data_IF_813850343606
#
_entry.id   IF_813850343606
#
_cell.length_a   1.000
_cell.length_b   1.000
_cell.length_c   1.000
_cell.angle_alpha   90.00
_cell.angle_beta   90.00
_cell.angle_gamma   90.00
#
_symmetry.space_group_name_H-M   'P 1'
#
loop_
_entity.id
_entity.type
_entity.pdbx_description
1 polymer ?
#
# COMPACT_ATOMS: atom_id res chain seq x y z
N UNK A 1 23.23 -22.45 -2.46
CA UNK A 1 22.12 -22.21 -3.84
C UNK A 1 21.50 -23.91 -3.86
N UNK A 2 21.37 -24.82 -3.12
CA UNK A 2 21.02 -26.07 -2.83
C UNK A 2 20.34 -26.61 -2.31
N UNK A 3 18.52 -26.29 -2.44
CA UNK A 3 17.37 -26.76 -1.57
C UNK A 3 16.32 -27.38 -2.78
N UNK A 4 16.42 -26.48 -4.29
CA UNK A 4 15.17 -26.62 -4.87
C UNK A 4 15.23 -28.17 -5.81
N UNK A 5 15.94 -29.38 -5.68
CA UNK A 5 15.88 -30.08 -6.39
C UNK A 5 14.73 -31.27 -6.01
N UNK A 6 13.62 -31.07 -4.99
CA UNK A 6 12.81 -31.99 -4.55
C UNK A 6 11.39 -31.64 -4.85
N UNK A 7 11.35 -30.62 -6.03
CA UNK A 7 10.07 -30.77 -6.63
C UNK A 7 9.78 -31.92 -8.05
N UNK A 8 9.51 -32.87 -7.82
CA UNK A 8 8.96 -33.53 -8.55
C UNK A 8 8.45 -32.90 -9.96
N UNK A 9 8.67 -32.63 -11.28
CA UNK A 9 8.07 -32.21 -11.94
C UNK A 9 6.56 -32.91 -12.56
N UNK A 10 5.51 -31.96 -12.77
CA UNK A 10 4.44 -32.32 -12.63
C UNK A 10 4.24 -33.37 -14.05
N UNK A 11 3.24 -34.59 -13.67
CA UNK A 11 3.39 -35.20 -15.16
C UNK A 11 1.61 -35.03 -15.98
N UNK A 12 1.31 -34.59 -14.73
CA UNK A 12 -0.60 -33.39 -15.82
C UNK A 12 -0.70 -31.97 -15.60
N UNK A 13 -1.50 -31.52 -16.47
CA UNK A 13 -1.55 -30.07 -16.97
C UNK A 13 -2.14 -29.53 -15.24
N UNK A 14 -3.30 -30.20 -14.54
CA UNK A 14 -3.74 -29.90 -13.58
C UNK A 14 -2.81 -29.53 -12.40
N UNK A 15 -1.97 -30.78 -12.31
CA UNK A 15 -0.59 -30.90 -11.29
C UNK A 15 0.13 -29.22 -11.49
N UNK A 16 0.58 -28.92 -12.99
CA UNK A 16 1.26 -28.25 -13.56
C UNK A 16 1.00 -26.54 -13.28
N UNK A 17 -0.36 -26.33 -13.55
CA UNK A 17 -1.52 -25.35 -13.52
C UNK A 17 -0.86 -24.93 -11.07
N UNK A 18 -1.17 -25.76 -10.67
CA UNK A 18 -1.17 -25.75 -9.35
C UNK A 18 -0.05 -25.55 -8.97
N UNK A 19 1.19 -25.73 -9.29
CA UNK A 19 2.47 -25.41 -9.40
C UNK A 19 2.60 -23.88 -9.19
N UNK A 20 2.24 -23.46 -10.99
CA UNK A 20 2.03 -22.17 -11.45
C UNK A 20 1.75 -21.38 -10.27
N UNK A 21 0.89 -21.51 -9.87
CA UNK A 21 -0.52 -21.13 -8.77
C UNK A 21 0.47 -20.16 -7.66
N UNK A 22 1.85 -21.57 -6.81
CA UNK A 22 1.90 -21.24 -5.57
C UNK A 22 3.43 -20.86 -6.16
N UNK A 23 4.21 -21.09 -7.26
CA UNK A 23 5.22 -20.29 -7.78
C UNK A 23 5.19 -18.70 -7.25
N UNK A 24 6.54 -17.88 -6.99
CA UNK A 24 6.50 -16.43 -6.42
C UNK A 24 6.23 -15.44 -8.00
N UNK A 25 5.57 -14.83 -7.60
CA UNK A 25 5.33 -13.75 -8.85
C UNK A 25 5.19 -12.48 -8.13
N UNK A 26 5.60 -11.51 -9.42
CA UNK A 26 5.23 -10.07 -9.42
C UNK A 26 4.70 -9.66 -8.63
N UNK A 27 3.21 -10.08 -9.15
CA UNK A 27 2.01 -9.07 -8.25
C UNK A 27 2.10 -10.12 -7.07
N UNK A 28 1.50 -10.21 -5.65
CA UNK A 28 1.45 -11.47 -5.10
C UNK A 28 0.09 -11.96 -5.17
N UNK A 29 -0.63 -13.35 -4.41
CA UNK A 29 -1.59 -13.40 -4.51
C UNK A 29 -2.27 -13.06 -2.59
N UNK A 30 -3.39 -12.88 -2.43
CA UNK A 30 -3.87 -12.84 -1.15
C UNK A 30 -3.23 -13.73 -0.48
N UNK A 31 -3.08 -13.49 0.52
CA UNK A 31 -2.27 -14.63 2.17
C UNK A 31 -3.70 -15.25 2.16
N UNK A 32 -3.31 -16.73 2.52
CA UNK A 32 -4.35 -17.43 2.93
C UNK A 32 -3.90 -18.12 4.12
N UNK A 33 -4.95 -17.91 4.82
CA UNK A 33 -4.95 -18.25 6.34
C UNK A 33 -4.65 -19.75 7.06
N UNK A 34 -4.06 -20.84 7.95
CA UNK A 34 -4.64 -21.74 7.98
C UNK A 34 -4.97 -21.36 9.51
N UNK A 35 -6.17 -21.93 9.94
CA UNK A 35 -6.54 -22.20 11.24
C UNK A 35 -6.71 -23.29 12.02
N UNK A 36 -5.21 -23.52 12.93
CA UNK A 36 -4.73 -25.10 13.22
C UNK A 36 -5.36 -25.15 14.67
N UNK A 37 -6.50 -25.62 15.75
CA UNK A 37 -7.10 -25.97 16.53
C UNK A 37 -5.82 -27.08 17.52
N UNK A 38 -4.88 -26.37 18.67
CA UNK A 38 -4.60 -27.19 19.58
C UNK A 38 -4.86 -28.40 20.20
N UNK A 39 -3.99 -29.06 20.79
CA UNK A 39 -4.15 -30.07 21.43
C UNK A 39 -5.73 -30.16 22.98
N UNK A 40 -5.22 -29.39 23.84
CA UNK A 40 -5.75 -28.79 25.02
C UNK A 40 -6.26 -27.50 25.09
N UNK A 41 -7.20 -27.57 23.71
CA UNK A 41 -8.04 -26.20 22.78
C UNK A 41 -9.03 -26.40 23.73
N UNK A 42 -10.12 -25.41 24.42
CA UNK A 42 -11.40 -25.77 24.56
C UNK A 42 -12.41 -25.18 24.09
N UNK A 43 -13.96 -25.45 23.83
CA UNK A 43 -14.88 -25.04 23.64
C UNK A 43 -14.69 -23.45 22.92
N UNK A 44 -14.38 -22.13 23.74
CA UNK A 44 -14.51 -20.94 23.57
C UNK A 44 -13.28 -20.84 22.86
N UNK A 45 -11.88 -21.46 22.61
CA UNK A 45 -11.19 -21.42 21.81
C UNK A 45 -11.42 -21.37 20.39
N UNK A 46 -12.71 -23.06 20.35
CA UNK A 46 -12.97 -23.68 19.09
C UNK A 46 -13.80 -22.58 18.40
N UNK A 47 -14.85 -22.04 19.48
CA UNK A 47 -16.05 -20.68 18.95
C UNK A 47 -14.90 -19.75 18.66
N UNK A 48 -14.38 -18.87 19.15
CA UNK A 48 -13.52 -17.69 18.49
C UNK A 48 -12.25 -18.24 17.06
N UNK A 49 -11.91 -19.19 17.34
CA UNK A 49 -11.73 -19.75 15.74
C UNK A 49 -12.57 -19.89 14.41
N UNK A 50 -13.47 -20.09 15.23
CA UNK A 50 -14.64 -20.39 13.82
C UNK A 50 -15.26 -18.85 13.56
N UNK A 51 -15.46 -17.66 14.61
CA UNK A 51 -16.00 -16.39 14.04
C UNK A 51 -14.66 -15.70 13.38
N UNK A 52 -13.67 -15.94 13.94
CA UNK A 52 -12.09 -15.42 13.08
C UNK A 52 -11.52 -15.88 11.57
N UNK A 53 -12.31 -17.47 11.80
CA UNK A 53 -12.65 -18.12 10.40
C UNK A 53 -13.56 -17.56 9.28
N UNK A 54 -15.01 -17.06 9.52
CA UNK A 54 -15.81 -16.25 9.37
C UNK A 54 -15.37 -14.47 8.72
N UNK A 55 -14.82 -14.42 9.43
CA UNK A 55 -14.33 -13.30 9.27
C UNK A 55 -13.42 -13.04 7.76
N UNK A 56 -12.71 -14.20 7.78
CA UNK A 56 -11.12 -14.64 6.80
C UNK A 56 -11.77 -15.34 5.61
N UNK A 57 -13.02 -15.95 5.75
CA UNK A 57 -13.19 -16.55 4.55
C UNK A 57 -13.08 -15.38 3.02
N UNK A 58 -13.06 -16.07 1.71
CA UNK A 58 -12.82 -17.56 1.44
C UNK A 58 -11.29 -17.90 1.68
N UNK A 59 -10.10 -16.87 2.18
CA UNK A 59 -9.05 -17.09 2.25
C UNK A 59 -8.55 -18.25 3.73
N UNK A 60 -9.70 -18.39 4.26
CA UNK A 60 -8.87 -19.37 5.47
C UNK A 60 -9.51 -20.67 5.10
N UNK A 61 -8.32 -21.34 6.09
CA UNK A 61 -9.23 -22.80 5.86
C UNK A 61 -8.53 -23.60 7.64
N UNK A 62 -9.53 -23.74 7.70
CA UNK A 62 -9.56 -24.35 9.20
C UNK A 62 -9.73 -25.33 9.23
N UNK A 63 -8.69 -26.22 9.53
CA UNK A 63 -7.87 -27.76 10.13
C UNK A 63 -9.01 -28.41 10.48
N UNK A 64 -10.05 -29.04 10.30
CA UNK A 64 -10.61 -30.23 11.02
C UNK A 64 -10.55 -31.68 10.86
N UNK A 65 -9.92 -31.74 11.90
CA UNK A 65 -10.31 -33.91 11.91
C UNK A 65 -11.32 -34.26 11.64
N UNK A 66 -11.29 -35.03 10.86
CA UNK A 66 -13.10 -35.40 10.41
C UNK A 66 -14.12 -34.81 11.02
N UNK A 67 -14.88 -33.88 10.63
CA UNK A 67 -16.73 -33.90 11.13
C UNK A 67 -17.41 -34.18 10.50
N UNK A 68 -18.34 -35.14 11.01
CA UNK A 68 -19.21 -35.55 10.36
C UNK A 68 -20.28 -34.28 10.50
N UNK A 69 -20.61 -33.26 9.39
CA UNK A 69 -21.59 -32.42 9.69
C UNK A 69 -22.77 -32.98 8.79
N UNK A 70 -23.71 -33.32 9.68
CA UNK A 70 -25.30 -33.52 9.20
C UNK A 70 -26.31 -32.19 8.87
N UNK A 71 -26.50 -32.45 7.62
CA UNK A 71 -27.21 -30.86 7.11
C UNK A 71 -28.58 -30.40 7.84
N UNK A 72 -29.25 -31.41 8.32
CA UNK A 72 -30.34 -31.57 8.93
C UNK A 72 -30.42 -31.59 10.21
N UNK A 73 -29.54 -31.43 10.91
CA UNK A 73 -29.82 -31.47 12.53
C UNK A 73 -28.92 -30.24 13.50
N UNK A 74 -28.21 -29.23 12.64
CA UNK A 74 -28.22 -27.97 12.96
C UNK A 74 -29.00 -26.95 12.47
N UNK A 75 -29.96 -26.98 13.56
CA UNK A 75 -31.30 -25.61 13.32
C UNK A 75 -30.12 -24.52 14.15
N UNK A 76 -28.78 -24.81 14.29
CA UNK A 76 -28.01 -23.57 15.07
C UNK A 76 -28.76 -21.83 14.34
N UNK A 77 -29.39 -21.16 15.30
CA UNK A 77 -29.96 -19.90 14.67
C UNK A 77 -29.10 -19.35 14.00
N UNK A 78 -29.21 -18.61 13.01
CA UNK A 78 -28.95 -17.93 12.19
C UNK A 78 -28.51 -16.48 13.31
N UNK A 79 -27.26 -16.63 14.06
CA UNK A 79 -26.72 -15.48 14.58
C UNK A 79 -25.76 -14.65 13.29
N UNK A 80 -26.71 -13.09 13.21
CA UNK A 80 -26.37 -11.94 12.17
C UNK A 80 -25.21 -12.61 11.55
N UNK A 81 -24.78 -13.24 10.35
CA UNK A 81 -24.03 -13.35 9.85
C UNK A 81 -22.71 -12.53 9.03
N UNK A 82 -21.59 -12.74 9.67
CA UNK A 82 -20.80 -11.90 9.24
C UNK A 82 -20.87 -11.85 7.43
N UNK A 83 -20.56 -10.77 6.76
CA UNK A 83 -20.83 -10.47 5.45
C UNK A 83 -19.08 -11.62 4.90
N UNK A 84 -19.36 -12.43 4.63
CA UNK A 84 -18.63 -13.17 3.81
C UNK A 84 -17.75 -12.34 2.43
N UNK A 85 -16.66 -12.58 2.62
CA UNK A 85 -15.86 -12.00 1.62
C UNK A 85 -15.80 -10.45 1.30
N UNK A 86 -16.39 -9.28 2.02
CA UNK A 86 -16.15 -8.58 2.09
C UNK A 86 -14.96 -7.43 2.81
N UNK A 87 -14.68 -6.74 2.33
CA UNK A 87 -13.21 -6.17 2.49
C UNK A 87 -13.53 -5.51 3.92
N UNK A 88 -12.84 -5.56 5.09
CA UNK A 88 -12.78 -5.02 6.31
C UNK A 88 -11.93 -3.49 6.62
N UNK A 89 -13.06 -2.47 6.91
CA UNK A 89 -12.30 -1.28 7.45
C UNK A 89 -11.30 -1.84 8.17
N UNK A 90 -10.22 -1.18 8.88
CA UNK A 90 -9.53 -1.37 9.56
C UNK A 90 -8.76 0.05 10.25
N UNK A 91 -9.39 0.23 11.94
CA UNK A 91 -9.16 1.27 12.61
C UNK A 91 -7.66 0.78 13.65
N UNK A 92 -7.34 1.20 13.80
CA UNK A 92 -6.14 0.94 15.21
C UNK A 92 -5.74 2.21 15.66
N UNK A 93 -6.57 2.28 17.12
CA UNK A 93 -6.14 3.32 18.31
C UNK A 93 -5.37 2.83 19.18
N UNK A 94 -4.35 3.91 19.61
CA UNK A 94 -3.56 3.80 20.54
C UNK A 94 -1.96 4.42 20.32
N UNK A 95 -1.07 5.23 20.75
CA UNK A 95 0.38 5.50 19.98
C UNK A 95 1.13 4.41 20.58
N UNK A 96 0.56 3.23 21.29
CA UNK A 96 1.68 2.68 21.65
C UNK A 96 1.89 1.37 20.57
N UNK A 97 1.14 1.25 19.25
CA UNK A 97 1.19 0.61 18.12
C UNK A 97 2.67 1.53 16.48
N UNK A 98 2.83 2.62 17.53
CA UNK A 98 3.79 2.75 16.67
C UNK A 98 5.33 3.33 17.00
N UNK A 99 4.94 3.51 18.66
CA UNK A 99 5.96 3.76 19.39
C UNK A 99 7.06 2.43 19.79
N UNK A 100 5.91 1.29 19.86
CA UNK A 100 6.57 0.08 20.04
C UNK A 100 7.05 -0.59 19.10
N UNK A 101 8.27 -1.26 19.32
CA UNK A 101 8.49 -2.06 17.79
C UNK A 101 7.91 -3.84 17.97
N UNK A 102 7.42 -4.11 18.85
CA UNK A 102 6.89 -5.11 18.91
C UNK A 102 5.32 -4.99 18.75
N UNK A 103 4.53 -3.74 19.11
CA UNK A 103 2.99 -3.64 18.84
C UNK A 103 3.40 -2.85 17.19
N UNK A 104 4.08 -2.61 16.92
CA UNK A 104 4.25 -2.32 15.26
C UNK A 104 4.43 -3.07 14.57
N UNK A 105 5.01 -4.52 15.17
CA UNK A 105 5.12 -6.02 14.28
C UNK A 105 3.36 -6.52 14.30
N UNK A 106 2.95 -7.20 15.19
CA UNK A 106 1.44 -7.05 15.48
C UNK A 106 0.68 -6.00 14.78
N UNK A 107 0.57 -4.88 14.68
CA UNK A 107 -0.15 -3.91 13.48
C UNK A 107 0.05 -4.31 12.02
N UNK A 108 1.11 -5.21 11.89
CA UNK A 108 1.57 -5.32 10.33
C UNK A 108 1.47 -6.30 10.35
N UNK A 109 0.79 -7.47 11.45
CA UNK A 109 0.92 -8.87 11.25
C UNK A 109 -0.93 -8.80 10.71
N UNK A 110 -1.48 -8.21 12.31
CA UNK A 110 -3.01 -7.64 11.87
C UNK A 110 -4.17 -7.10 10.55
N UNK A 111 -2.99 -6.25 10.11
CA UNK A 111 -3.56 -5.28 8.47
C UNK A 111 -3.03 -6.83 7.46
N UNK A 112 -1.91 -7.32 7.54
CA UNK A 112 -1.43 -8.46 6.30
C UNK A 112 -2.95 -9.65 6.81
N UNK A 113 -3.36 -9.98 7.71
CA UNK A 113 -4.28 -11.00 8.26
C UNK A 113 -5.61 -10.65 7.59
N UNK A 114 -5.94 -9.22 7.92
CA UNK A 114 -7.29 -9.32 7.66
C UNK A 114 -7.59 -8.16 6.39
N UNK A 115 -6.57 -7.65 5.62
CA UNK A 115 -6.88 -6.39 4.47
C UNK A 115 -7.51 -7.76 3.32
N UNK A 116 -7.31 -8.79 3.13
CA UNK A 116 -7.91 -9.48 1.87
C UNK A 116 -7.14 -8.66 0.67
N UNK A 117 -7.65 -8.99 -0.17
CA UNK A 117 -7.01 -8.72 -1.73
C UNK A 117 -7.26 -6.86 -1.88
N UNK A 118 -5.85 -6.90 -2.47
CA UNK A 118 -5.67 -5.55 -2.86
C UNK A 118 -6.44 -5.28 -4.45
N UNK A 119 -7.43 -4.18 -4.28
CA UNK A 119 -8.09 -4.02 -5.32
C UNK A 119 -7.95 -2.00 -5.02
N UNK A 120 -7.93 -1.80 -7.00
CA UNK A 120 -7.95 -0.33 -6.88
C UNK A 120 -9.16 0.33 -6.52
N UNK A 121 -10.03 0.24 -6.80
CA UNK A 121 -11.71 0.63 -6.20
C UNK A 121 -12.39 -0.15 -5.13
N UNK A 122 -13.17 0.64 -4.65
CA UNK A 122 -14.16 -0.06 -3.55
C UNK A 122 -15.80 0.50 -4.02
N UNK A 123 -16.73 -0.35 -3.77
CA UNK A 123 -17.86 -0.24 -3.83
C UNK A 123 -18.33 0.09 -2.71
N UNK A 124 -19.03 1.66 -1.89
CA UNK A 124 -19.71 2.04 -1.23
C UNK A 124 -20.25 1.13 -0.01
N UNK A 125 -21.36 0.16 -0.93
CA UNK A 125 -22.04 -0.86 -0.31
C UNK A 125 -20.99 -1.93 0.27
N UNK A 126 -19.93 -2.15 -0.54
CA UNK A 126 -18.84 -2.92 0.33
C UNK A 126 -18.42 -2.66 1.32
N UNK A 127 -18.40 -1.45 2.00
CA UNK A 127 -18.24 -0.87 3.20
C UNK A 127 -19.54 -1.52 4.40
N UNK A 128 -19.26 -2.76 4.49
CA UNK A 128 -20.27 -3.09 6.01
C UNK A 128 -19.97 -3.56 7.15
N UNK A 129 -18.40 -3.71 7.29
CA UNK A 129 -18.20 -3.74 8.60
C UNK A 129 -16.80 -2.91 9.27
N UNK A 130 -16.30 -2.88 10.68
CA UNK A 130 -14.95 -2.28 10.79
C UNK A 130 -14.45 -3.24 11.47
N UNK A 131 -13.07 -3.53 11.72
CA UNK A 131 -12.89 -3.96 12.96
C UNK A 131 -11.57 -2.90 13.26
N UNK A 132 -11.93 -3.12 15.19
CA UNK A 132 -11.19 -1.67 15.52
C UNK A 132 -10.35 -2.38 16.77
N UNK A 133 -9.23 -1.83 16.12
CA UNK A 133 -8.18 -2.64 17.33
C UNK A 133 -7.90 -1.11 18.59
N UNK A 134 -7.49 -1.29 19.70
CA UNK A 134 -7.46 -0.70 20.84
C UNK A 134 -6.36 -1.31 21.87
N UNK A 135 -4.89 -0.11 21.49
CA UNK A 135 -4.14 -0.30 22.66
C UNK A 135 -4.21 -0.06 23.71
N UNK A 136 -4.38 -0.30 25.02
CA UNK A 136 -4.39 0.49 26.21
C UNK A 136 -3.97 -0.58 27.16
N UNK A 137 -3.22 0.02 28.14
CA UNK A 137 -2.71 -0.83 29.39
C UNK A 137 -2.24 -2.48 29.09
N UNK A 138 -1.02 -2.13 28.20
CA UNK A 138 -0.80 -3.79 27.79
C UNK A 138 -1.65 -4.56 27.17
N UNK A 139 -2.66 -4.05 26.82
CA UNK A 139 -3.55 -5.38 26.51
C UNK A 139 -4.38 -4.70 24.82
N UNK A 140 -4.41 -5.10 24.24
CA UNK A 140 -5.17 -5.25 22.67
C UNK A 140 -6.57 -5.53 22.23
N UNK A 141 -7.49 -4.74 22.88
CA UNK A 141 -8.75 -4.84 22.31
C UNK A 141 -9.33 -4.97 21.06
N UNK A 142 -9.96 -5.61 20.46
CA UNK A 142 -10.32 -6.27 19.16
C UNK A 142 -11.81 -5.93 19.41
N UNK A 143 -12.78 -5.09 19.08
CA UNK A 143 -13.91 -5.00 18.66
C UNK A 143 -14.04 -5.41 16.98
N UNK A 144 -15.67 -5.56 16.81
CA UNK A 144 -16.03 -5.81 15.31
C UNK A 144 -17.59 -5.13 15.33
N UNK A 145 -17.51 -3.92 14.79
CA UNK A 145 -18.26 -3.10 13.89
C UNK A 145 -19.34 -3.47 12.71
N UNK A 146 -20.55 -3.33 12.61
CA UNK A 146 -21.47 -3.08 11.70
C UNK A 146 -21.41 -1.67 11.44
N UNK A 147 -21.59 -1.29 9.92
CA UNK A 147 -21.50 -0.02 8.86
C UNK A 147 -22.90 0.47 9.00
N UNK A 148 -23.30 1.40 9.86
CA UNK A 148 -25.01 1.76 9.35
C UNK A 148 -24.82 2.97 8.78
N UNK A 149 -25.31 3.31 7.27
CA UNK A 149 -25.11 4.67 6.77
C UNK A 149 -26.96 4.98 6.85
N UNK A 150 -26.99 6.18 7.82
CA UNK A 150 -28.08 7.43 7.74
C UNK A 150 -27.88 8.51 6.83
N UNK A 151 -29.10 8.98 6.32
CA UNK A 151 -29.53 10.07 5.73
C UNK A 151 -28.70 11.37 6.91
N UNK A 152 -28.12 12.00 6.38
CA UNK A 152 -27.73 13.17 7.25
C UNK A 152 -27.96 14.75 6.78
N UNK A 153 -28.59 14.84 5.29
CA UNK A 153 -28.52 15.95 4.61
C UNK A 153 -27.65 16.49 3.92
N UNK A 154 -26.48 16.07 3.93
CA UNK A 154 -25.23 16.50 2.88
C UNK A 154 -24.83 15.35 2.09
N UNK A 155 -23.60 15.43 1.67
CA UNK A 155 -23.19 14.24 0.99
C UNK A 155 -22.43 13.01 1.32
N UNK A 156 -21.90 13.99 2.46
CA UNK A 156 -21.25 12.42 3.49
C UNK A 156 -22.62 12.15 4.42
N UNK A 157 -22.81 10.72 4.50
CA UNK A 157 -23.86 9.57 5.61
C UNK A 157 -23.39 9.84 6.70
N UNK A 158 -24.10 10.19 7.29
CA UNK A 158 -24.47 9.99 9.07
C UNK A 158 -23.88 8.31 9.83
N UNK A 159 -22.41 8.52 10.26
CA UNK A 159 -22.41 6.43 10.28
C UNK A 159 -22.37 6.16 11.54
N UNK A 160 -23.09 5.32 11.92
CA UNK A 160 -23.59 4.54 12.80
C UNK A 160 -23.22 3.46 13.26
N UNK A 161 -22.44 2.83 14.11
CA UNK A 161 -21.78 1.37 14.69
C UNK A 161 -22.62 0.29 15.56
N UNK A 162 -23.17 -0.63 14.87
CA UNK A 162 -23.99 -1.83 15.87
C UNK A 162 -22.69 -2.71 16.23
N UNK A 163 -22.39 -3.32 17.16
CA UNK A 163 -21.86 -4.21 17.74
C UNK A 163 -22.09 -5.75 16.89
N UNK A 164 -20.93 -6.48 16.43
CA UNK A 164 -21.07 -7.36 15.34
C UNK A 164 -20.35 -8.35 16.10
N UNK A 165 -19.36 -8.64 16.67
CA UNK A 165 -18.43 -9.70 16.91
C UNK A 165 -17.55 -10.21 16.33
N UNK A 166 -16.71 -10.76 16.46
CA UNK A 166 -16.12 -11.15 18.00
C UNK A 166 -15.62 -10.16 18.24
N UNK A 167 -15.17 -10.34 19.64
CA UNK A 167 -15.16 -9.40 20.58
C UNK A 167 -13.62 -9.88 21.48
N UNK A 168 -12.40 -9.80 21.58
CA UNK A 168 -11.63 -10.33 21.78
C UNK A 168 -10.41 -9.19 22.86
N UNK A 169 -9.97 -9.47 23.52
CA UNK A 169 -8.95 -9.21 24.68
C UNK A 169 -8.13 -9.70 24.42
N UNK A 170 -7.32 -9.33 23.94
CA UNK A 170 -5.89 -9.98 23.83
C UNK A 170 -4.62 -9.27 24.50
N UNK A 171 -3.76 -10.52 25.05
CA UNK A 171 -2.65 -10.07 25.53
C UNK A 171 -1.44 -10.47 25.37
N UNK A 172 -0.41 -9.77 24.70
CA UNK A 172 0.97 -10.04 24.38
C UNK A 172 1.57 -11.25 25.38
N UNK A 173 2.03 -11.94 24.95
CA UNK A 173 2.92 -12.93 26.16
C UNK A 173 4.39 -13.08 25.66
N UNK A 174 4.60 -14.23 25.13
CA UNK A 174 5.94 -14.66 24.36
C UNK A 174 5.70 -13.95 22.91
N UNK A 175 7.24 -13.59 22.66
CA UNK A 175 7.44 -12.57 21.57
C UNK A 175 8.46 -13.53 20.42
N UNK A 176 8.85 -13.58 19.04
CA UNK A 176 9.41 -14.40 18.50
C UNK A 176 9.97 -13.54 17.42
N UNK A 177 10.60 -12.25 17.52
CA UNK A 177 10.78 -11.95 16.02
C UNK A 177 11.77 -12.13 15.71
N UNK A 178 11.74 -12.28 13.83
CA UNK A 178 12.79 -12.68 12.83
C UNK A 178 13.98 -11.35 13.13
N UNK A 179 15.21 -12.06 12.69
CA UNK A 179 16.11 -11.35 12.37
C UNK A 179 15.95 -10.11 11.65
N UNK A 180 17.09 -9.18 11.43
CA UNK A 180 16.79 -7.78 10.84
C UNK A 180 16.97 -8.05 9.42
N UNK A 181 17.68 -8.61 8.77
CA UNK A 181 18.33 -8.92 7.30
C UNK A 181 17.09 -10.05 7.11
N UNK A 182 16.62 -11.05 7.41
CA UNK A 182 15.56 -11.33 7.45
C UNK A 182 14.38 -10.49 6.68
N UNK A 183 13.87 -9.65 7.61
CA UNK A 183 12.47 -8.73 7.64
C UNK A 183 13.05 -7.52 6.50
N UNK A 184 14.11 -7.32 6.65
CA UNK A 184 14.90 -6.07 5.25
C UNK A 184 14.41 -7.20 3.93
N UNK A 185 14.85 -8.24 3.94
CA UNK A 185 14.77 -9.23 2.61
C UNK A 185 12.89 -9.42 2.49
N UNK A 186 12.25 -9.57 3.22
CA UNK A 186 11.11 -9.50 3.00
C UNK A 186 10.46 -8.04 2.60
N UNK A 187 10.76 -7.13 3.21
CA UNK A 187 9.90 -5.96 2.57
C UNK A 187 10.94 -5.35 0.92
N UNK A 188 11.41 -6.36 0.27
CA UNK A 188 11.74 -5.76 -0.90
C UNK A 188 11.02 -5.85 -1.90
N UNK A 189 10.85 -4.46 -2.43
CA UNK A 189 9.52 -4.28 -3.41
C UNK A 189 10.86 -4.87 -4.80
N UNK A 190 9.85 -5.30 -5.99
CA UNK A 190 10.36 -6.01 -7.23
C UNK A 190 10.65 -4.74 -8.00
N UNK A 191 12.05 -4.32 -8.65
CA UNK A 191 12.38 -3.27 -9.25
C UNK A 191 10.91 -3.24 -10.68
N UNK A 192 10.69 -3.98 -11.05
CA UNK A 192 9.36 -3.92 -12.19
C UNK A 192 8.64 -3.23 -11.32
N UNK A 193 7.98 -3.60 -10.12
CA UNK A 193 7.11 -2.46 -9.91
C UNK A 193 7.65 -1.17 -9.56
N UNK A 194 8.34 -1.35 -9.21
CA UNK A 194 9.09 0.51 -9.17
C UNK A 194 9.64 0.80 -10.31
N UNK A 195 8.84 1.59 -10.90
CA UNK A 195 9.60 2.32 -12.41
C UNK A 195 10.39 3.45 -12.33
N UNK A 196 11.41 3.58 -12.13
CA UNK A 196 12.49 4.36 -11.99
C UNK A 196 11.90 5.80 -12.83
N UNK A 197 12.31 7.15 -12.34
CA UNK A 197 11.83 7.97 -13.19
C UNK A 197 13.02 8.11 -13.84
N UNK A 198 12.74 8.54 -14.99
CA UNK A 198 14.08 8.76 -15.86
C UNK A 198 14.37 10.35 -15.94
N UNK A 199 15.45 11.11 -16.32
CA UNK A 199 15.38 12.58 -15.58
C UNK A 199 15.41 13.07 -16.54
N UNK A 200 14.63 14.36 -16.93
CA UNK A 200 14.27 15.25 -18.62
C UNK A 200 13.17 14.41 -19.49
N UNK A 201 12.84 13.26 -19.00
CA UNK A 201 11.93 12.53 -19.56
C UNK A 201 10.61 12.61 -19.15
N UNK A 202 9.61 13.28 -19.65
CA UNK A 202 7.86 13.39 -19.25
C UNK A 202 6.57 12.70 -20.30
N UNK A 203 5.73 12.12 -19.60
CA UNK A 203 4.62 11.84 -20.66
C UNK A 203 4.02 12.01 -20.71
N UNK A 204 3.26 12.54 -21.59
CA UNK A 204 1.41 13.25 -21.93
C UNK A 204 0.60 12.19 -21.53
N UNK A 205 -0.27 12.48 -21.06
CA UNK A 205 -1.71 11.98 -20.46
C UNK A 205 -1.80 11.08 -21.94
N UNK A 206 -1.71 11.72 -23.42
CA UNK A 206 -1.86 11.18 -24.31
C UNK A 206 -0.59 9.66 -24.66
N UNK A 207 0.58 10.19 -23.89
CA UNK A 207 1.30 9.22 -23.90
C UNK A 207 2.57 9.24 -25.02
N UNK A 208 2.04 10.26 -25.31
CA UNK A 208 3.94 11.46 -25.98
C UNK A 208 4.57 11.74 -25.17
N UNK A 209 5.95 11.11 -25.42
CA UNK A 209 7.19 11.45 -24.80
C UNK A 209 7.57 12.88 -25.15
N UNK A 210 7.86 13.47 -24.08
CA UNK A 210 8.56 15.00 -24.28
C UNK A 210 10.08 14.99 -23.67
N UNK A 211 11.06 15.18 -23.89
CA UNK A 211 12.71 15.51 -23.37
C UNK A 211 12.91 16.74 -23.17
N UNK A 212 12.89 17.31 -21.74
CA UNK A 212 13.07 18.57 -21.28
C UNK A 212 14.76 18.69 -21.97
N UNK A 213 14.96 19.78 -22.39
CA UNK A 213 16.87 20.20 -23.01
C UNK A 213 16.74 21.63 -22.14
N UNK A 214 17.95 20.89 -21.18
CA UNK A 214 18.17 22.68 -20.05
C UNK A 214 19.57 22.78 -21.26
N UNK A 215 19.10 23.91 -22.17
CA UNK A 215 20.40 24.79 -22.66
C UNK A 215 21.14 25.36 -21.67
N UNK A 216 22.24 25.33 -21.86
CA UNK A 216 23.63 26.46 -20.99
C UNK A 216 23.65 27.62 -21.47
N UNK A 217 22.74 28.34 -20.63
CA UNK A 217 23.19 30.06 -20.86
C UNK A 217 24.60 30.28 -22.09
N UNK A 218 24.60 30.98 -22.84
CA UNK A 218 25.75 31.11 -23.86
C UNK A 218 26.14 32.42 -23.67
N UNK A 219 26.84 32.58 -23.22
CA UNK A 219 28.38 33.57 -22.87
C UNK A 219 28.65 34.14 -24.03
N UNK A 220 28.50 35.24 -25.19
CA UNK A 220 28.59 35.65 -25.91
C UNK A 220 29.68 36.43 -26.75
N UNK A 221 30.11 37.10 -24.91
CA UNK A 221 31.31 38.11 -24.89
C UNK A 221 32.34 37.69 -25.17
N UNK A 222 32.50 35.85 -25.37
CA UNK A 222 34.06 35.25 -25.72
C UNK A 222 34.11 34.94 -27.20
N UNK A 223 33.15 35.50 -28.07
CA UNK A 223 32.83 35.49 -29.20
C UNK A 223 33.60 36.64 -30.30
N UNK A 224 34.41 36.61 -30.87
CA UNK A 224 35.85 37.13 -31.42
C UNK A 224 34.78 37.05 -32.76
N UNK A 225 34.31 38.54 -32.81
CA UNK A 225 33.89 38.31 -34.72
C UNK A 225 35.25 38.20 -35.59
N UNK A 226 34.75 38.21 -36.88
CA UNK A 226 36.05 37.93 -37.77
C UNK A 226 36.26 39.20 -38.59
N UNK A 227 37.28 40.11 -38.05
CA UNK A 227 37.82 41.24 -38.29
C UNK A 227 37.95 41.72 -39.75
N UNK A 228 36.58 41.64 -40.45
CA UNK A 228 36.54 42.32 -41.55
C UNK A 228 37.26 43.55 -42.02
N UNK A 229 37.81 43.79 -43.28
CA UNK A 229 38.26 45.06 -43.54
C UNK A 229 37.75 46.23 -43.44
N UNK A 230 36.10 45.98 -43.61
CA UNK A 230 35.60 47.39 -43.94
C UNK A 230 35.14 47.72 -42.22
N UNK A 231 35.55 46.64 -40.93
CA UNK A 231 35.06 47.41 -39.84
C UNK A 231 36.55 47.79 -39.14
N UNK A 232 37.66 47.60 -39.47
CA UNK A 232 38.64 48.25 -39.03
C UNK A 232 38.80 49.91 -39.56
N UNK A 233 38.95 50.34 -37.90
CA UNK A 233 39.24 52.04 -38.02
C UNK A 233 40.29 52.16 -38.73
N UNK A 234 40.10 53.26 -39.79
CA UNK A 234 40.94 53.49 -40.56
C UNK A 234 42.01 55.02 -39.92
N UNK A 235 43.14 55.45 -40.15
CA UNK A 235 43.72 56.22 -39.27
C UNK A 235 43.81 57.50 -39.05
N UNK A 236 42.55 57.91 -40.32
CA UNK A 236 42.29 59.56 -40.72
C UNK A 236 40.79 60.35 -39.56
N UNK A 237 40.24 58.49 -38.54
CA UNK A 237 39.09 59.36 -37.84
C UNK A 237 39.32 59.28 -36.17
N UNK A 238 41.05 59.71 -35.72
CA UNK A 238 40.80 60.06 -34.75
C UNK A 238 40.57 61.49 -34.23
N UNK A 239 39.31 61.93 -34.22
CA UNK A 239 39.02 63.48 -33.22
C UNK A 239 38.27 62.89 -32.16
N UNK A 240 38.64 63.30 -31.19
CA UNK A 240 38.20 63.45 -29.47
C UNK A 240 37.03 62.91 -29.35
N UNK A 241 37.17 62.28 -28.19
CA UNK A 241 35.95 61.78 -27.11
C UNK A 241 36.62 62.00 -25.90
N UNK A 242 36.61 63.62 -25.14
CA UNK A 242 36.48 63.75 -23.90
C UNK A 242 35.11 63.81 -22.81
N UNK A 243 35.57 63.44 -21.94
CA UNK A 243 34.15 63.24 -20.81
C UNK A 243 32.97 64.15 -20.78
N UNK A 244 31.98 64.01 -21.31
CA UNK A 244 30.42 65.01 -19.83
C UNK A 244 29.50 64.02 -19.96
N UNK A 245 29.45 63.74 -18.87
CA UNK A 245 28.00 63.31 -18.43
C UNK A 245 27.28 64.52 -18.27
N UNK A 246 25.79 63.87 -19.07
CA UNK A 246 24.45 64.84 -19.14
C UNK A 246 23.31 63.85 -19.13
N UNK A 247 22.60 63.77 -17.68
CA UNK A 247 21.69 63.26 -17.12
C UNK A 247 20.54 63.38 -18.49
N UNK A 248 19.24 62.74 -18.27
CA UNK A 248 18.11 62.28 -19.39
C UNK A 248 17.02 63.47 -19.42
N UNK A 249 16.54 64.18 -20.24
CA UNK A 249 15.78 65.20 -20.85
C UNK A 249 14.55 64.55 -21.46
N UNK A 250 13.58 64.55 -20.83
CA UNK A 250 11.99 64.20 -21.60
C UNK A 250 11.86 64.19 -22.52
N UNK A 251 10.91 63.02 -22.79
CA UNK A 251 9.98 63.07 -24.03
C UNK A 251 9.28 64.02 -23.66
N UNK A 252 8.77 64.87 -24.42
CA UNK A 252 7.78 65.58 -25.23
C UNK A 252 6.76 64.71 -26.12
N UNK A 253 5.53 64.31 -25.99
CA UNK A 253 4.47 63.61 -26.42
C UNK A 253 3.72 64.21 -27.90
N UNK A 254 3.95 63.70 -28.93
CA UNK A 254 2.60 63.89 -29.99
C UNK A 254 2.35 62.15 -30.08
#
# INVERSE_FOLDING_TARGET
>A
MEALDRVVKPKTKRAKRFLEKREPKLTENTKNAILIKGGNANLTVTETLKDIYALKKPFAVLYKKKNITRPFEDQTSLNSKCPEGTKPMLIFAGDTFDLNEEYRRLKSLLIDFFRGPTVPTIRLAGLEYVLHFTAMDGKIYMRSYKVLLKKSGCKIPRIELEEMGPSLDLVMRRTHLASEDLYKLSLKQPKALKPKKKKNISHDVFGTSYGRIHMQKQDLSKLQTRKMKGLKKRPSAKMTEEDEGISPKKLKSV
#
